data_IF_527285534021
#
_entry.id   IF_527285534021
#
_cell.length_a   1.000
_cell.length_b   1.000
_cell.length_c   1.000
_cell.angle_alpha   90.00
_cell.angle_beta   90.00
_cell.angle_gamma   90.00
#
_symmetry.space_group_name_H-M   'P 1'
#
loop_
_entity.id
_entity.type
_entity.pdbx_description
1 polymer ?
#
# COMPACT_ATOMS: atom_id res chain seq x y z
N UNK A 1 -0.22 12.13 -17.48
CA UNK A 1 0.89 11.74 -16.57
C UNK A 1 0.49 11.72 -14.85
N UNK A 2 1.14 10.41 -14.53
CA UNK A 2 0.75 10.23 -13.03
C UNK A 2 2.08 11.00 -11.93
N UNK A 3 1.72 11.64 -11.09
CA UNK A 3 2.42 12.43 -10.31
C UNK A 3 2.22 11.68 -9.38
N UNK A 4 2.08 10.24 -9.27
CA UNK A 4 2.76 9.50 -7.86
C UNK A 4 3.81 9.39 -7.63
N UNK A 5 4.31 9.89 -6.72
CA UNK A 5 5.95 9.75 -6.15
C UNK A 5 6.08 8.73 -6.03
N UNK A 6 6.75 8.17 -7.08
CA UNK A 6 7.35 6.76 -7.83
C UNK A 6 8.77 6.21 -6.76
N UNK A 7 8.95 6.96 -5.29
CA UNK A 7 9.87 6.86 -4.92
C UNK A 7 9.74 7.15 -3.50
N UNK A 8 8.46 6.82 -2.96
CA UNK A 8 8.20 7.30 -1.34
C UNK A 8 9.12 6.21 -0.80
N UNK A 9 9.29 6.45 0.45
CA UNK A 9 10.31 5.84 0.93
C UNK A 9 10.18 6.34 2.70
N UNK A 10 9.78 4.72 3.56
CA UNK A 10 9.93 4.93 5.04
C UNK A 10 11.08 5.33 5.67
N UNK A 11 12.34 4.69 5.10
CA UNK A 11 13.81 4.62 5.55
C UNK A 11 14.34 5.70 4.88
N UNK A 12 15.38 6.39 5.58
CA UNK A 12 16.69 7.55 4.80
C UNK A 12 17.60 6.49 4.54
N UNK A 13 18.74 6.58 3.59
CA UNK A 13 19.35 6.30 2.39
C UNK A 13 20.74 5.68 3.66
N UNK A 14 21.24 6.75 4.51
CA UNK A 14 22.13 6.37 5.61
C UNK A 14 21.49 5.52 6.59
N UNK A 15 20.29 5.37 6.91
CA UNK A 15 19.80 4.22 8.21
C UNK A 15 20.05 2.80 6.96
N UNK A 16 19.73 2.88 5.64
CA UNK A 16 19.48 1.76 4.72
C UNK A 16 21.10 1.28 4.93
N UNK A 17 22.17 2.40 4.38
CA UNK A 17 23.79 2.19 4.53
C UNK A 17 24.31 1.46 5.58
N UNK A 18 23.84 2.17 6.30
CA UNK A 18 24.40 1.31 8.11
C UNK A 18 24.13 0.32 8.37
N UNK A 19 23.15 -0.10 8.15
CA UNK A 19 22.67 -1.69 8.39
C UNK A 19 22.81 -2.68 7.52
N UNK A 20 23.44 -2.09 6.19
CA UNK A 20 23.84 -3.07 5.21
C UNK A 20 25.36 -3.50 5.55
N UNK A 21 26.31 -2.57 5.66
CA UNK A 21 27.61 -2.13 5.43
C UNK A 21 28.42 -1.79 6.77
N UNK A 22 27.99 -1.62 7.84
CA UNK A 22 28.77 -1.40 9.49
C UNK A 22 29.47 -0.21 8.92
N UNK A 23 29.34 0.65 8.09
CA UNK A 23 30.70 1.72 7.83
C UNK A 23 30.00 2.98 7.28
N UNK A 24 30.57 4.04 7.55
CA UNK A 24 29.58 5.34 7.72
C UNK A 24 29.19 6.14 6.54
N UNK A 25 28.11 5.81 6.30
CA UNK A 25 26.78 6.44 5.25
C UNK A 25 28.03 7.82 4.67
N UNK A 26 28.12 8.72 5.36
CA UNK A 26 29.11 9.92 4.82
C UNK A 26 29.98 9.57 3.43
N UNK A 27 30.78 8.22 3.53
CA UNK A 27 31.71 7.58 3.09
C UNK A 27 31.08 7.28 1.74
N UNK A 28 29.88 7.17 1.31
CA UNK A 28 28.94 5.92 0.16
C UNK A 28 28.78 6.98 -1.11
N UNK A 29 29.81 6.09 -2.11
CA UNK A 29 29.40 6.41 -3.09
C UNK A 29 27.86 7.03 -3.72
N UNK A 30 27.47 7.94 -4.56
CA UNK A 30 26.67 8.27 -5.37
C UNK A 30 25.67 7.05 -5.85
N UNK A 31 26.45 6.45 -6.51
CA UNK A 31 25.99 5.12 -6.80
C UNK A 31 25.15 4.19 -6.34
N UNK A 32 25.63 4.34 -4.76
CA UNK A 32 25.45 3.06 -3.85
C UNK A 32 24.41 3.87 -2.90
N UNK A 33 24.34 5.22 -3.13
CA UNK A 33 23.21 5.82 -2.30
C UNK A 33 21.51 5.80 -3.61
N UNK A 34 21.94 6.16 -4.31
CA UNK A 34 21.01 5.72 -5.72
C UNK A 34 20.32 4.25 -5.18
N UNK A 35 21.14 3.59 -4.98
CA UNK A 35 20.84 2.05 -5.31
C UNK A 35 20.22 1.58 -3.85
N UNK A 36 20.58 2.61 -2.79
CA UNK A 36 19.83 2.58 -1.05
C UNK A 36 18.49 2.98 -1.48
N UNK A 37 18.72 4.05 -2.01
CA UNK A 37 17.14 4.93 -2.10
C UNK A 37 16.03 3.95 -2.73
N UNK A 38 16.52 3.28 -4.06
CA UNK A 38 15.45 2.45 -4.71
C UNK A 38 14.95 1.09 -4.23
N UNK A 39 16.25 0.58 -3.15
CA UNK A 39 15.81 -0.34 -2.14
C UNK A 39 14.76 -0.59 -0.96
N UNK A 40 14.86 1.16 -0.86
CA UNK A 40 14.08 1.75 0.46
C UNK A 40 12.31 1.89 -0.17
N UNK A 41 12.31 2.41 -1.35
CA UNK A 41 11.17 2.63 -1.75
C UNK A 41 10.68 1.18 -2.58
N UNK A 42 11.43 -0.30 -2.72
CA UNK A 42 10.55 -0.88 -3.26
C UNK A 42 10.49 -2.18 -1.68
N UNK A 43 11.15 -1.52 -0.63
CA UNK A 43 10.64 -2.50 0.38
C UNK A 43 9.75 -1.85 1.21
N UNK A 44 9.32 0.01 1.04
CA UNK A 44 8.32 0.37 1.53
C UNK A 44 6.82 -0.07 0.92
N UNK A 45 7.24 -0.38 -0.60
CA UNK A 45 6.03 -1.00 -1.37
C UNK A 45 5.71 -2.06 -1.08
N UNK A 46 7.01 -3.31 -0.63
CA UNK A 46 6.56 -4.17 0.37
C UNK A 46 6.13 -4.03 2.18
N UNK A 47 6.55 -3.33 2.63
CA UNK A 47 5.50 -3.11 3.67
C UNK A 47 4.13 -3.01 3.69
N UNK A 48 4.00 -1.93 2.62
CA UNK A 48 2.24 -1.53 2.23
C UNK A 48 1.45 -2.42 1.99
N UNK A 49 2.31 -3.63 1.09
CA UNK A 49 1.36 -4.98 0.19
C UNK A 49 1.34 -5.82 1.75
N UNK A 50 2.51 -6.14 2.47
CA UNK A 50 2.18 -6.94 3.92
C UNK A 50 0.97 -6.41 4.55
N UNK A 51 0.89 -5.27 5.18
CA UNK A 51 0.85 -4.91 6.48
C UNK A 51 -0.80 -4.52 5.99
N UNK A 52 -0.97 -3.96 4.83
CA UNK A 52 -2.46 -3.38 4.40
C UNK A 52 -2.00 -1.65 5.35
N UNK A 53 -0.41 -1.23 5.77
CA UNK A 53 -0.95 0.20 6.45
C UNK A 53 0.35 0.74 5.70
N UNK A 54 -0.16 1.78 5.03
CA UNK A 54 0.63 3.17 4.37
C UNK A 54 0.52 4.08 5.89
N UNK A 55 2.20 4.83 6.12
CA UNK A 55 1.81 6.19 6.50
C UNK A 55 1.81 7.51 5.82
N UNK A 56 1.53 7.28 4.60
CA UNK A 56 1.07 7.95 3.27
C UNK A 56 -0.24 7.99 2.43
N UNK A 57 -0.79 9.21 1.77
CA UNK A 57 -1.94 9.01 1.18
C UNK A 57 -0.88 8.31 0.07
N UNK A 58 -2.05 6.98 0.05
CA UNK A 58 -1.86 6.25 -1.18
C UNK A 58 -3.64 5.80 -1.95
N UNK A 59 -3.08 5.79 -3.10
CA UNK A 59 -4.73 5.62 -3.79
C UNK A 59 -4.89 4.06 -4.52
N UNK A 60 -5.72 3.94 -4.30
CA UNK A 60 -6.22 2.54 -4.91
C UNK A 60 -7.25 2.90 -6.34
N UNK A 61 -6.75 2.36 -7.22
CA UNK A 61 -6.91 2.38 -9.00
C UNK A 61 -6.87 3.98 -9.49
N UNK A 62 -6.54 3.50 -10.56
CA UNK A 62 -5.91 5.22 -11.55
C UNK A 62 -7.38 6.02 -11.38
N UNK A 63 -7.30 6.68 -11.38
CA UNK A 63 -8.73 8.01 -11.66
C UNK A 63 -8.64 8.23 -13.25
N UNK A 64 -7.41 8.06 -14.25
CA UNK A 64 -7.82 8.22 -15.34
C UNK A 64 -7.90 6.80 -16.30
N UNK A 65 -8.12 5.70 -15.04
CA UNK A 65 -8.03 4.13 -16.12
C UNK A 65 -9.07 3.37 -15.62
N UNK A 66 -10.15 3.70 -15.35
CA UNK A 66 -10.96 2.91 -14.72
C UNK A 66 -11.29 1.45 -14.80
N UNK A 67 -10.52 0.69 -15.66
CA UNK A 67 -10.32 -0.67 -15.73
C UNK A 67 -9.18 -1.30 -14.50
N UNK A 68 -8.43 0.25 -13.75
CA UNK A 68 -7.77 -0.12 -12.67
C UNK A 68 -8.31 -0.44 -11.49
N UNK A 69 -9.57 -0.14 -11.38
CA UNK A 69 -10.60 0.38 -10.41
C UNK A 69 -10.87 -0.83 -9.66
N UNK A 70 -10.71 -1.34 -7.93
CA UNK A 70 -11.35 -2.45 -7.44
C UNK A 70 -12.75 -2.89 -8.22
N UNK A 71 -13.35 -3.74 -8.58
CA UNK A 71 -14.87 -4.17 -8.65
C UNK A 71 -15.27 -4.90 -7.88
N UNK A 72 -16.47 -4.92 -7.22
CA UNK A 72 -16.94 -6.00 -5.99
C UNK A 72 -18.59 -6.28 -6.23
N UNK A 73 -18.59 -7.57 -6.05
CA UNK A 73 -19.57 -8.81 -5.92
C UNK A 73 -20.44 -8.10 -4.97
N UNK A 74 -21.51 -8.56 -4.33
CA UNK A 74 -22.16 -8.27 -3.19
C UNK A 74 -23.11 -9.51 -3.65
N UNK A 75 -23.67 -10.27 -2.44
CA UNK A 75 -24.85 -11.26 -1.99
C UNK A 75 -25.90 -11.32 -2.28
N UNK A 76 -26.42 -9.60 -2.24
CA UNK A 76 -27.74 -9.21 -1.96
C UNK A 76 -28.07 -8.27 -2.58
N UNK A 77 -27.85 -8.05 -3.94
CA UNK A 77 -28.15 -7.03 -4.92
C UNK A 77 -29.61 -6.80 -5.07
N UNK A 78 -30.09 -7.30 -5.19
CA UNK A 78 -31.75 -7.41 -4.88
C UNK A 78 -32.70 -7.51 -3.92
N UNK A 79 -31.97 -7.72 -2.74
CA UNK A 79 -33.39 -7.57 -1.24
C UNK A 79 -33.69 -6.26 -1.00
N UNK A 80 -34.36 -5.91 -0.07
CA UNK A 80 -34.30 -4.73 0.28
C UNK A 80 -33.52 -4.02 0.68
N UNK A 81 -32.58 -4.37 1.47
CA UNK A 81 -31.41 -3.96 1.97
C UNK A 81 -30.65 -3.81 1.45
N UNK A 82 -29.90 -2.77 1.63
CA UNK A 82 -28.94 -2.10 1.44
C UNK A 82 -27.42 -3.03 0.82
N UNK A 83 -27.05 -2.66 -0.61
CA UNK A 83 -25.84 -3.46 -0.58
C UNK A 83 -24.68 -3.37 0.12
N UNK A 84 -24.03 -4.10 0.53
CA UNK A 84 -22.66 -4.14 1.60
C UNK A 84 -21.61 -4.76 0.60
N UNK A 85 -20.33 -3.52 0.86
CA UNK A 85 -19.08 -3.75 0.26
C UNK A 85 -18.29 -3.57 1.67
N UNK A 86 -17.39 -4.26 1.41
CA UNK A 86 -16.33 -4.58 2.61
C UNK A 86 -14.88 -3.94 1.58
N UNK A 87 -14.22 -2.81 2.02
CA UNK A 87 -12.77 -2.20 1.60
C UNK A 87 -11.78 -3.12 1.80
N UNK A 88 -11.12 -3.78 1.54
CA UNK A 88 -10.21 -4.03 1.65
C UNK A 88 -8.73 -3.33 2.75
N UNK A 89 -8.72 -2.09 1.91
CA UNK A 89 -7.92 -1.02 3.03
C UNK A 89 -8.90 -0.06 3.81
N UNK A 90 -8.82 0.48 4.34
CA UNK A 90 -9.62 1.88 5.64
C UNK A 90 -9.47 2.91 4.49
N UNK A 91 -10.22 3.86 4.11
CA UNK A 91 -10.39 4.62 3.29
C UNK A 91 -10.12 5.90 4.26
N UNK A 92 -9.71 6.83 3.30
CA UNK A 92 -10.01 8.64 3.70
C UNK A 92 -11.10 8.88 3.57
N UNK A 93 -12.03 9.83 3.60
CA UNK A 93 -12.97 10.79 3.18
C UNK A 93 -12.84 10.38 1.97
N UNK A 94 -14.19 10.00 1.15
CA UNK A 94 -13.80 10.69 -0.41
C UNK A 94 -14.16 11.87 -0.86
N UNK A 95 -13.20 12.14 -1.42
CA UNK A 95 -13.66 13.43 -2.48
C UNK A 95 -13.39 13.68 -3.73
N UNK A 96 -14.14 13.94 -4.06
CA UNK A 96 -14.37 14.03 -5.84
C UNK A 96 -13.46 14.88 -6.40
N UNK A 97 -13.44 16.04 -5.65
CA UNK A 97 -11.58 17.21 -5.85
C UNK A 97 -10.62 16.26 -5.76
N UNK A 98 -10.60 15.42 -5.13
CA UNK A 98 -9.45 14.70 -4.94
C UNK A 98 -9.67 13.15 -6.00
N UNK A 99 -10.19 13.52 -6.87
CA UNK A 99 -10.64 12.27 -8.37
C UNK A 99 -10.85 11.12 -7.46
N UNK A 100 -11.49 10.42 -6.21
CA UNK A 100 -12.22 9.92 -5.95
C UNK A 100 -13.58 9.55 -6.09
N UNK A 101 -13.96 8.51 -6.71
CA UNK A 101 -15.18 8.06 -7.33
C UNK A 101 -15.49 6.77 -6.68
N UNK A 102 -16.72 6.83 -6.52
CA UNK A 102 -17.65 5.93 -6.54
C UNK A 102 -19.05 5.73 -7.82
N UNK A 103 -18.89 4.22 -8.20
CA UNK A 103 -19.75 4.00 -9.48
C UNK A 103 -20.50 3.01 -9.14
N UNK A 104 -21.84 2.73 -9.68
CA UNK A 104 -22.31 1.53 -9.40
C UNK A 104 -23.03 0.72 -10.69
N UNK A 105 -23.13 0.04 -10.89
CA UNK A 105 -23.11 -0.98 -12.41
C UNK A 105 -24.51 -0.50 -12.84
N UNK A 106 -25.36 -0.03 -13.81
CA UNK A 106 -26.44 0.53 -14.03
C UNK A 106 -26.65 -0.67 -15.35
N UNK A 107 -25.81 -1.21 -15.66
CA UNK A 107 -25.59 -1.90 -16.87
C UNK A 107 -24.29 -2.90 -17.61
N UNK A 108 -24.26 -3.74 -18.27
CA UNK A 108 -22.86 -5.11 -18.32
C UNK A 108 -21.70 -3.84 -18.89
N UNK A 109 -21.95 -3.41 -18.96
CA UNK A 109 -20.47 -2.69 -19.27
C UNK A 109 -20.64 -1.00 -18.98
N UNK A 110 -21.77 -0.37 -18.06
CA UNK A 110 -21.87 0.44 -17.47
C UNK A 110 -22.32 1.23 -16.63
N UNK A 111 -21.76 2.34 -16.28
CA UNK A 111 -21.63 2.67 -14.51
C UNK A 111 -21.95 4.08 -14.53
N UNK A 112 -22.44 4.28 -13.44
CA UNK A 112 -23.49 5.68 -12.91
C UNK A 112 -22.50 5.86 -11.73
N UNK A 113 -22.07 7.35 -11.73
CA UNK A 113 -21.16 7.89 -10.87
C UNK A 113 -22.65 8.34 -9.76
N UNK A 114 -22.40 8.26 -8.48
CA UNK A 114 -23.11 8.37 -7.08
C UNK A 114 -21.91 8.92 -6.38
N UNK A 115 -20.68 9.82 -6.85
CA UNK A 115 -19.56 9.99 -5.94
C UNK A 115 -20.23 11.34 -5.14
N UNK A 116 -21.37 12.38 -5.60
CA UNK A 116 -21.60 13.44 -4.80
C UNK A 116 -22.90 13.31 -4.38
N UNK A 117 -23.34 11.84 -3.81
CA UNK A 117 -24.70 11.49 -3.19
C UNK A 117 -24.71 10.59 -1.96
N UNK A 118 -23.61 10.98 -1.49
CA UNK A 118 -23.28 10.72 0.19
C UNK A 118 -24.15 10.86 0.85
N UNK A 119 -24.49 10.13 1.86
CA UNK A 119 -26.09 10.02 2.73
C UNK A 119 -27.16 9.60 2.18
N UNK A 120 -27.35 9.69 0.75
CA UNK A 120 -28.52 9.38 0.32
C UNK A 120 -28.78 8.24 -0.79
N UNK A 121 -27.85 7.96 -1.67
CA UNK A 121 -27.31 6.57 -2.66
C UNK A 121 -26.34 5.48 -1.38
N UNK A 122 -25.83 6.25 -1.26
CA UNK A 122 -24.66 5.49 -0.17
C UNK A 122 -23.75 5.96 0.70
N UNK A 123 -23.24 5.52 1.98
CA UNK A 123 -23.11 5.56 2.79
C UNK A 123 -21.44 4.77 3.19
N UNK A 124 -20.45 5.07 4.02
CA UNK A 124 -19.16 4.97 4.15
C UNK A 124 -19.24 5.12 5.30
N UNK A 125 -19.17 3.31 6.53
CA UNK A 125 -18.34 3.24 7.62
C UNK A 125 -16.91 3.06 7.40
N UNK A 126 -16.45 4.76 7.63
CA UNK A 126 -14.85 4.65 7.58
C UNK A 126 -13.90 3.33 8.25
N UNK A 127 -14.78 3.74 9.44
CA UNK A 127 -13.90 2.64 11.06
C UNK A 127 -14.15 1.19 10.44
N UNK A 128 -15.49 0.96 9.89
CA UNK A 128 -15.47 -0.56 9.49
C UNK A 128 -15.38 -1.00 8.08
N UNK A 129 -14.38 -0.01 7.60
CA UNK A 129 -14.46 -0.41 5.65
C UNK A 129 -15.56 -0.72 5.02
N UNK A 130 -16.75 -0.03 5.58
CA UNK A 130 -17.83 -0.69 4.88
C UNK A 130 -19.26 0.52 4.21
N UNK A 131 -18.91 -0.03 2.82
CA UNK A 131 -19.54 0.77 1.77
C UNK A 131 -21.01 0.45 1.76
N UNK A 132 -22.21 1.23 1.96
CA UNK A 132 -23.24 0.94 1.86
C UNK A 132 -23.76 1.31 0.60
N UNK A 133 -24.54 0.92 -0.14
CA UNK A 133 -25.03 1.56 -1.43
C UNK A 133 -27.06 1.43 -0.92
N UNK A 134 -27.45 2.04 -1.23
CA UNK A 134 -29.17 2.19 -0.51
C UNK A 134 -30.23 1.72 -1.79
N UNK A 135 -29.66 2.32 -2.47
CA UNK A 135 -30.25 2.72 -4.29
C UNK A 135 -29.68 1.94 -5.47
N UNK A 136 -30.32 0.98 -5.93
CA UNK A 136 -29.97 0.66 -7.04
C UNK A 136 -30.41 1.03 -8.65
N UNK A 137 -29.71 1.10 -9.11
CA UNK A 137 -29.85 1.71 -10.85
C UNK A 137 -29.85 0.60 -11.61
N UNK A 138 -29.51 -0.83 -11.29
CA UNK A 138 -29.42 -1.87 -12.39
C UNK A 138 -30.49 -2.13 -12.69
N UNK A 139 -31.13 -1.79 -14.45
CA UNK A 139 -31.99 -2.67 -15.06
C UNK A 139 -32.10 -3.91 -15.05
N UNK A 140 -32.93 -4.75 -14.43
CA UNK A 140 -33.00 -6.26 -14.99
C UNK A 140 -32.58 -7.20 -16.09
N UNK A 141 -31.77 -7.37 -16.74
CA UNK A 141 -31.96 -8.14 -17.80
C UNK A 141 -31.95 -9.73 -17.73
N UNK A 142 -32.14 -10.51 -17.76
CA UNK A 142 -32.56 -12.00 -17.93
C UNK A 142 -31.24 -12.76 -17.62
N UNK A 143 -30.65 -12.44 -18.92
CA UNK A 143 -28.81 -13.08 -18.70
C UNK A 143 -27.75 -12.40 -17.94
N UNK A 144 -28.27 -11.29 -16.79
CA UNK A 144 -27.45 -10.39 -16.25
C UNK A 144 -27.09 -10.72 -14.65
N UNK A 145 -26.08 -11.08 -14.22
CA UNK A 145 -27.00 -11.80 -12.60
C UNK A 145 -26.16 -9.93 -12.10
N UNK A 146 -27.31 -9.71 -11.10
CA UNK A 146 -26.39 -8.03 -10.72
C UNK A 146 -25.80 -7.81 -9.24
N UNK A 147 -25.20 -9.33 -8.89
CA UNK A 147 -25.08 -9.82 -7.44
C UNK A 147 -23.19 -9.54 -8.34
N UNK A 148 -22.32 -9.60 -9.55
CA UNK A 148 -21.18 -9.44 -9.83
C UNK A 148 -21.01 -8.30 -10.28
N UNK A 149 -20.14 -7.82 -10.19
CA UNK A 149 -19.49 -6.07 -10.73
C UNK A 149 -20.52 -5.05 -10.39
N UNK A 150 -21.12 -5.54 -8.69
CA UNK A 150 -22.23 -4.30 -8.84
C UNK A 150 -21.74 -2.95 -8.39
N UNK A 151 -20.16 -2.70 -7.96
CA UNK A 151 -19.52 -1.27 -7.57
C UNK A 151 -18.61 -1.20 -8.03
N UNK A 152 -17.70 -0.39 -8.78
CA UNK A 152 -16.20 -0.08 -8.43
C UNK A 152 -16.03 1.28 -7.73
N UNK A 153 -14.46 1.59 -7.30
CA UNK A 153 -14.56 2.63 -6.46
C UNK A 153 -12.96 2.94 -7.13
N UNK A 154 -12.54 3.92 -7.06
CA UNK A 154 -10.90 4.61 -6.70
C UNK A 154 -11.51 5.50 -5.33
N UNK A 155 -10.25 5.36 -4.78
CA UNK A 155 -10.31 6.23 -3.14
C UNK A 155 -8.65 6.32 -2.64
N UNK A 156 -8.56 7.12 -1.62
CA UNK A 156 -7.60 6.97 -0.95
C UNK A 156 -7.40 6.15 0.15
N UNK A 157 -6.33 5.94 0.75
CA UNK A 157 -6.24 5.60 2.40
C UNK A 157 -4.71 6.18 2.67
N UNK A 158 -4.99 5.58 3.85
CA UNK A 158 -3.60 6.36 4.47
C UNK A 158 -3.88 6.64 6.27
N UNK A 159 -3.15 7.52 6.56
CA UNK A 159 -3.43 8.19 7.93
C UNK A 159 -4.39 9.00 8.03
N UNK A 160 -5.23 8.46 9.06
CA UNK A 160 -6.45 9.77 9.34
C UNK A 160 -5.97 10.71 10.27
N UNK A 161 -5.80 12.06 10.12
CA UNK A 161 -5.81 13.22 10.83
C UNK A 161 -4.43 13.47 11.15
N UNK A 162 -3.68 12.96 10.37
CA UNK A 162 -2.33 12.93 10.42
C UNK A 162 -1.71 14.05 9.76
N UNK A 163 -0.64 15.00 9.94
CA UNK A 163 0.09 15.65 8.71
C UNK A 163 1.17 14.93 8.42
N UNK A 164 0.98 14.11 7.11
CA UNK A 164 2.27 13.78 6.50
C UNK A 164 3.25 14.75 5.32
N UNK A 165 4.46 14.71 5.94
CA UNK A 165 5.28 15.74 5.54
C UNK A 165 6.03 14.33 4.87
N UNK A 166 6.47 14.92 3.17
CA UNK A 166 7.12 14.46 2.60
C UNK A 166 8.19 15.22 1.49
N UNK A 167 9.49 14.72 2.08
CA UNK A 167 10.86 15.45 2.07
C UNK A 167 11.52 14.60 1.01
N UNK A 168 12.12 14.92 -0.47
CA UNK A 168 12.80 13.92 -1.45
C UNK A 168 12.52 12.49 -1.39
N UNK A 169 10.45 12.44 -1.08
CA UNK A 169 10.43 11.11 -1.16
C UNK A 169 10.00 10.35 0.04
N UNK A 170 11.00 10.66 0.95
CA UNK A 170 11.23 10.38 2.48
C UNK A 170 9.89 10.47 3.17
N UNK A 171 9.32 10.15 3.85
CA UNK A 171 8.02 10.41 4.99
C UNK A 171 8.92 10.29 6.31
N UNK A 172 8.48 11.85 6.74
CA UNK A 172 9.02 11.97 8.01
C UNK A 172 8.28 11.62 9.31
N UNK A 173 6.99 11.42 9.13
CA UNK A 173 6.46 10.92 10.83
C UNK A 173 6.29 9.67 10.50
N UNK A 174 7.01 8.66 9.96
CA UNK A 174 6.72 6.97 10.29
C UNK A 174 7.32 6.98 11.63
N UNK A 175 6.85 6.34 12.05
CA UNK A 175 7.14 5.61 13.21
C UNK A 175 8.37 4.90 13.63
N UNK A 176 9.38 4.56 14.34
CA UNK A 176 11.06 3.85 14.46
C UNK A 176 11.21 2.77 14.00
N UNK A 177 10.21 2.19 14.33
CA UNK A 177 10.13 0.38 14.53
C UNK A 177 9.48 0.24 12.57
N UNK A 178 9.05 0.37 12.27
CA UNK A 178 8.87 0.79 10.55
C UNK A 178 10.29 1.14 9.95
N UNK A 179 10.36 2.43 10.09
CA UNK A 179 11.90 2.72 9.61
C UNK A 179 12.78 1.92 9.81
N UNK A 180 13.17 1.45 11.01
CA UNK A 180 13.91 0.37 11.06
C UNK A 180 13.89 -1.13 10.24
N UNK A 181 12.49 -1.56 10.30
CA UNK A 181 12.73 -2.68 9.67
C UNK A 181 12.68 -2.56 7.72
N UNK A 182 12.02 -1.84 7.45
CA UNK A 182 12.30 -0.89 6.31
C UNK A 182 13.68 -0.62 6.13
N UNK A 183 14.85 0.09 6.56
CA UNK A 183 15.68 -0.49 6.14
C UNK A 183 16.46 -1.40 6.23
N UNK A 184 15.96 -2.09 7.20
CA UNK A 184 16.64 -3.89 7.08
C UNK A 184 16.28 -4.70 6.27
N UNK A 185 15.55 -4.44 5.46
CA UNK A 185 14.79 -4.92 4.33
C UNK A 185 15.55 -4.44 3.52
N UNK A 186 15.58 -3.36 3.15
CA UNK A 186 16.05 -2.88 2.17
C UNK A 186 18.05 -3.17 2.18
N UNK A 187 18.54 -3.08 3.33
CA UNK A 187 19.78 -3.27 3.79
C UNK A 187 19.96 -4.98 3.03
N UNK A 188 19.13 -5.84 3.48
CA UNK A 188 19.04 -7.57 2.76
C UNK A 188 19.06 -7.37 1.19
N UNK A 189 18.39 -6.30 0.89
CA UNK A 189 18.53 -6.86 -0.44
C UNK A 189 19.79 -6.12 -1.22
N UNK A 190 20.50 -4.73 -0.72
CA UNK A 190 21.28 -4.54 -1.09
C UNK A 190 22.51 -5.18 -1.07
N UNK A 191 22.73 -6.14 0.54
CA UNK A 191 23.92 -7.07 0.27
C UNK A 191 23.85 -8.00 -0.52
N UNK A 192 22.44 -8.90 -0.87
CA UNK A 192 22.15 -9.82 -2.18
C UNK A 192 22.59 -9.68 -3.13
N UNK A 193 22.59 -7.90 -3.60
CA UNK A 193 23.05 -7.95 -5.04
C UNK A 193 24.61 -7.81 -4.98
N UNK A 194 24.87 -7.46 -3.98
CA UNK A 194 26.73 -7.17 -3.87
C UNK A 194 26.89 -8.60 -4.22
N UNK A 195 26.48 -9.26 -3.72
CA UNK A 195 27.43 -10.92 -3.38
C UNK A 195 27.05 -11.92 -5.13
N UNK A 196 26.22 -11.33 -5.58
CA UNK A 196 26.31 -11.53 -7.73
C UNK A 196 26.76 -10.96 -7.91
N UNK A 197 27.24 -8.92 -7.73
CA UNK A 197 28.35 -8.43 -8.73
C UNK A 197 29.34 -9.09 -8.55
N UNK A 198 29.73 -9.52 -7.26
CA UNK A 198 31.61 -9.04 -6.79
C UNK A 198 32.32 -10.73 -6.80
N UNK A 199 31.85 -11.75 -6.90
CA UNK A 199 32.00 -13.26 -7.24
C UNK A 199 32.83 -13.50 -6.09
N UNK A 200 32.95 -13.07 -4.69
CA UNK A 200 33.99 -12.60 -3.81
C UNK A 200 34.37 -13.81 -3.40
N UNK A 201 35.72 -14.34 -3.23
CA UNK A 201 36.06 -15.71 -2.76
C UNK A 201 35.70 -15.82 -1.24
N UNK A 202 35.09 -17.01 -0.96
CA UNK A 202 35.13 -16.76 0.64
C UNK A 202 36.23 -16.50 1.47
N UNK A 203 35.95 -15.40 2.22
CA UNK A 203 36.85 -15.65 3.15
C UNK A 203 36.66 -15.65 4.50
N UNK A 204 35.66 -16.65 4.90
CA UNK A 204 35.54 -17.23 6.39
C UNK A 204 34.27 -16.38 6.72
N UNK A 205 34.00 -14.98 6.49
CA UNK A 205 32.89 -14.09 7.23
C UNK A 205 31.38 -14.41 6.68
N UNK A 206 31.16 -15.74 6.04
CA UNK A 206 29.66 -16.29 5.87
C UNK A 206 29.17 -16.05 7.41
N UNK A 207 29.91 -16.85 8.11
CA UNK A 207 29.17 -17.29 9.59
C UNK A 207 28.48 -15.49 9.97
N UNK A 208 29.15 -14.55 9.98
CA UNK A 208 28.66 -13.59 10.53
C UNK A 208 27.80 -12.66 10.06
N UNK A 209 27.84 -12.86 8.48
CA UNK A 209 27.21 -12.37 7.34
C UNK A 209 26.02 -13.33 7.20
N UNK A 210 25.81 -14.62 7.63
CA UNK A 210 24.57 -15.32 7.64
C UNK A 210 23.71 -14.93 9.06
N UNK A 211 24.72 -14.46 10.23
CA UNK A 211 23.70 -14.37 11.27
C UNK A 211 23.03 -12.85 11.15
N UNK A 212 23.89 -12.04 10.46
CA UNK A 212 23.05 -10.51 10.53
C UNK A 212 21.86 -10.21 9.80
N UNK A 213 22.31 -11.05 8.59
CA UNK A 213 20.53 -11.77 7.48
C UNK A 213 19.99 -12.31 8.28
N UNK A 214 19.93 -13.41 9.15
CA UNK A 214 18.95 -14.11 10.21
C UNK A 214 18.44 -12.71 11.02
N UNK A 215 19.40 -12.01 11.62
CA UNK A 215 18.40 -10.84 12.20
C UNK A 215 18.33 -9.64 11.79
N UNK A 216 18.36 -8.99 10.70
CA UNK A 216 17.55 -8.73 9.47
C UNK A 216 16.06 -8.90 9.20
N UNK A 217 16.44 -10.10 8.56
CA UNK A 217 15.24 -11.07 8.40
C UNK A 217 13.56 -10.62 9.92
N UNK A 218 14.79 -11.28 11.07
CA UNK A 218 13.98 -11.56 12.17
C UNK A 218 13.42 -10.06 12.44
N UNK A 219 13.91 -9.32 12.48
CA UNK A 219 13.51 -7.60 12.86
C UNK A 219 12.18 -7.63 11.98
N UNK A 220 12.69 -7.77 10.38
CA UNK A 220 11.35 -7.36 9.22
C UNK A 220 9.74 -8.04 9.83
N UNK A 221 10.17 -9.59 10.21
CA UNK A 221 8.89 -10.75 10.26
C UNK A 221 8.26 -10.12 11.63
N UNK A 222 9.32 -10.12 12.48
CA UNK A 222 8.23 -9.83 14.19
C UNK A 222 7.78 -8.10 14.28
N UNK A 223 8.34 -7.39 13.27
CA UNK A 223 7.73 -5.25 13.10
C UNK A 223 6.04 -6.04 12.26
N UNK A 224 6.21 -6.79 10.68
CA UNK A 224 5.31 -7.10 10.15
C UNK A 224 4.01 -7.72 11.09
N UNK A 225 4.57 -8.80 11.65
CA UNK A 225 3.43 -9.34 12.75
C UNK A 225 2.90 -8.92 13.77
N UNK A 226 3.41 -7.60 14.24
CA UNK A 226 2.87 -6.35 15.27
C UNK A 226 1.79 -5.53 14.03
N UNK A 227 2.07 -5.28 13.21
CA UNK A 227 1.30 -4.29 12.19
C UNK A 227 0.13 -4.84 11.68
N UNK A 228 0.32 -6.93 11.45
CA UNK A 228 -0.88 -7.19 10.78
C UNK A 228 -1.91 -7.81 11.56
N UNK A 229 -1.00 -8.13 13.31
CA UNK A 229 -1.71 -8.47 13.80
C UNK A 229 -1.85 -10.35 14.54
N UNK A 230 -1.28 -10.75 13.28
CA UNK A 230 -0.65 -12.30 13.18
C UNK A 230 0.73 -12.35 13.98
N UNK A 231 0.86 -12.22 15.30
CA UNK A 231 1.94 -12.90 15.64
C UNK A 231 2.42 -13.90 15.48
N UNK A 232 3.10 -14.24 15.06
CA UNK A 232 4.50 -15.93 15.03
C UNK A 232 4.93 -16.59 16.08
N UNK A 233 4.13 -16.42 17.17
CA UNK A 233 4.66 -17.12 18.14
C UNK A 233 4.18 -18.27 18.43
#
# INVERSE_FOLDING_TARGET
>A
MSTAPDDVRYASVDAVLTAATDSDPSSAQQWERDRAKRRAAAATETWINQTGKAFHEVRVGNPSDPRTWPVFDVHDAISWSPATVILDEQPLPIDAAQSDAVEVRDGRDSWDDITSEEGDEWTLDYRRKRLRIHRRRFSRKPWDNPNTRFCRLTYRYGPIDEDVTITDGLVENVPNDVAEAVAARAAMRLTLDDNAQRGVPDNGQQTSRGSKRAALKEEWEETVADYTGFSTL
#
